data_IF_125625179788
#
_entry.id   IF_125625179788
#
_cell.length_a   1.000
_cell.length_b   1.000
_cell.length_c   1.000
_cell.angle_alpha   90.00
_cell.angle_beta   90.00
_cell.angle_gamma   90.00
#
_symmetry.space_group_name_H-M   'P 1'
#
loop_
_entity.id
_entity.type
_entity.pdbx_description
1 polymer ?
#
# COMPACT_ATOMS: atom_id res chain seq x y z
N UNK A 1 -19.02 0.30 2.52
CA UNK A 1 -19.77 -0.73 2.32
C UNK A 1 -19.64 -1.40 3.57
N UNK A 2 -20.68 -2.02 3.61
CA UNK A 2 -21.07 -2.99 5.02
C UNK A 2 -19.55 -4.05 5.54
N UNK A 3 -19.09 -4.02 6.71
CA UNK A 3 -17.52 -4.72 6.92
C UNK A 3 -18.51 -6.47 6.51
N UNK A 4 -19.01 -7.19 6.52
CA UNK A 4 -19.80 -8.43 6.02
C UNK A 4 -19.58 -8.37 4.52
N UNK A 5 -20.00 -7.44 4.12
CA UNK A 5 -19.42 -7.41 2.42
C UNK A 5 -18.19 -7.25 1.88
N UNK A 6 -17.53 -6.51 2.65
CA UNK A 6 -16.25 -7.13 2.25
C UNK A 6 -15.52 -8.19 2.72
N UNK A 7 -15.64 -8.50 3.62
CA UNK A 7 -15.70 -9.75 4.41
C UNK A 7 -15.86 -11.14 3.39
N UNK A 8 -17.11 -10.99 2.45
CA UNK A 8 -17.94 -11.81 1.58
C UNK A 8 -16.96 -11.94 0.54
N UNK A 9 -15.79 -10.95 0.18
CA UNK A 9 -15.35 -10.58 -0.76
C UNK A 9 -14.32 -11.83 -0.98
N UNK A 10 -14.42 -12.51 -2.75
CA UNK A 10 -13.30 -13.07 -3.12
C UNK A 10 -11.51 -12.44 -3.00
N UNK A 11 -11.20 -11.56 -2.95
CA UNK A 11 -10.07 -11.24 -2.84
C UNK A 11 -9.84 -11.48 -0.95
N UNK A 12 -10.73 -10.57 0.14
CA UNK A 12 -10.42 -10.92 1.20
C UNK A 12 -10.14 -12.21 1.85
N UNK A 13 -10.28 -13.09 0.76
CA UNK A 13 -9.94 -14.58 0.94
C UNK A 13 -9.11 -15.45 0.56
N UNK A 14 -8.69 -14.45 -0.24
CA UNK A 14 -7.74 -14.54 -1.22
C UNK A 14 -6.33 -14.53 -0.71
N UNK A 15 -5.33 -15.68 -1.02
CA UNK A 15 -3.87 -15.43 -0.48
C UNK A 15 -3.08 -14.05 -0.93
N UNK A 16 -2.30 -13.58 0.09
CA UNK A 16 -1.54 -12.34 -0.60
C UNK A 16 -0.13 -12.79 -0.49
N UNK A 17 0.72 -12.05 -1.39
CA UNK A 17 1.92 -12.01 -2.27
C UNK A 17 2.72 -10.78 -0.92
N UNK A 18 4.02 -11.41 -0.75
CA UNK A 18 5.19 -11.15 0.17
C UNK A 18 5.69 -10.00 -0.38
N UNK A 19 5.44 -8.69 -0.22
CA UNK A 19 6.26 -7.35 -1.05
C UNK A 19 8.06 -7.85 -0.24
N UNK A 20 7.97 -8.19 1.10
CA UNK A 20 8.82 -7.59 2.00
C UNK A 20 10.50 -9.22 1.88
N UNK A 21 9.80 -10.19 1.25
CA UNK A 21 10.25 -11.29 0.41
C UNK A 21 10.90 -10.81 -0.98
N UNK A 22 10.33 -10.17 -1.83
CA UNK A 22 10.56 -10.19 -2.51
C UNK A 22 11.30 -8.91 -3.06
N UNK A 23 11.10 -8.27 -2.08
CA UNK A 23 12.32 -7.31 -2.31
C UNK A 23 13.92 -7.95 -1.77
N UNK A 24 13.84 -8.53 -0.87
CA UNK A 24 15.17 -9.09 0.25
C UNK A 24 15.51 -10.26 -1.46
N UNK A 25 15.12 -10.71 -2.29
CA UNK A 25 15.50 -11.69 -3.28
C UNK A 25 15.73 -11.00 -4.58
N UNK A 26 15.13 -9.53 -4.87
CA UNK A 26 15.17 -9.14 -6.10
C UNK A 26 16.91 -8.33 -6.23
N UNK A 27 17.07 -8.27 -7.04
CA UNK A 27 18.40 -7.72 -7.69
C UNK A 27 17.81 -6.41 -7.70
N UNK A 28 16.76 -5.38 -8.33
CA UNK A 28 16.73 -4.25 -8.33
C UNK A 28 16.09 -3.83 -7.02
N UNK A 29 14.96 -4.09 -6.33
CA UNK A 29 14.32 -3.60 -5.08
C UNK A 29 13.65 -2.63 -5.52
N UNK A 30 13.26 -2.43 -6.49
CA UNK A 30 12.67 -1.44 -6.84
C UNK A 30 10.85 -2.15 -6.63
N UNK A 31 10.41 -0.84 -5.68
CA UNK A 31 8.70 -0.71 -5.89
C UNK A 31 8.27 0.76 -6.40
N UNK A 32 7.54 -0.23 -7.62
CA UNK A 32 6.79 1.57 -8.80
C UNK A 32 5.91 1.84 -8.31
N UNK A 33 5.33 3.15 -8.25
CA UNK A 33 4.37 3.93 -7.93
C UNK A 33 3.20 5.02 -9.00
N UNK A 34 1.62 3.80 -9.06
CA UNK A 34 0.60 4.30 -9.58
C UNK A 34 -0.06 5.72 -9.02
N UNK A 35 0.11 7.07 -10.15
CA UNK A 35 -0.47 7.87 -9.28
C UNK A 35 -0.67 9.08 -10.73
N UNK A 36 -2.10 9.72 -10.45
CA UNK A 36 -2.26 10.76 -11.69
C UNK A 36 -1.86 11.77 -11.36
N UNK A 37 -1.78 12.16 -10.05
CA UNK A 37 -1.76 13.92 -9.87
C UNK A 37 -0.96 13.72 -8.38
N UNK A 38 -0.49 14.97 -8.08
CA UNK A 38 0.06 15.14 -6.57
C UNK A 38 -0.33 16.50 -6.17
N UNK A 39 -0.47 17.34 -4.61
CA UNK A 39 -0.80 18.30 -4.75
C UNK A 39 0.05 19.42 -5.36
N UNK A 40 1.51 19.30 -5.39
CA UNK A 40 2.37 19.68 -6.28
C UNK A 40 2.47 19.40 -7.96
N UNK A 41 1.57 18.76 -7.96
CA UNK A 41 1.61 18.50 -9.69
C UNK A 41 0.27 18.31 -10.31
N UNK A 42 -0.63 19.19 -10.64
CA UNK A 42 -2.00 18.74 -11.29
C UNK A 42 -2.29 17.44 -12.31
N UNK A 43 -1.27 17.38 -12.97
CA UNK A 43 -1.12 16.29 -14.03
C UNK A 43 0.25 15.07 -14.22
N UNK A 44 -0.06 14.24 -13.65
CA UNK A 44 1.33 13.33 -13.78
C UNK A 44 0.94 12.07 -14.92
N UNK A 45 0.08 11.87 -14.84
CA UNK A 45 -0.18 10.38 -15.77
C UNK A 45 -2.19 10.70 -15.89
N UNK A 46 -2.69 11.00 -17.35
CA UNK A 46 -4.09 10.79 -17.65
C UNK A 46 -4.46 10.11 -18.53
N UNK A 47 -2.90 9.59 -19.38
CA UNK A 47 -2.96 9.28 -20.89
C UNK A 47 -3.10 7.54 -20.54
N UNK A 48 -2.67 7.20 -19.64
CA UNK A 48 -2.56 5.48 -19.72
C UNK A 48 -3.79 5.43 -18.08
N UNK A 49 -4.01 4.02 -18.31
CA UNK A 49 -4.71 3.34 -17.79
C UNK A 49 -3.89 2.74 -16.69
N UNK A 50 -4.47 2.58 -15.51
CA UNK A 50 -4.14 1.77 -14.39
C UNK A 50 -3.43 0.15 -14.76
N UNK A 51 -4.16 -0.59 -15.83
CA UNK A 51 -3.77 -1.94 -15.85
C UNK A 51 -2.63 -1.77 -16.94
N UNK A 52 -2.44 -0.74 -17.77
CA UNK A 52 -1.39 -0.81 -19.23
C UNK A 52 -0.20 -0.25 -18.06
N UNK A 53 -0.20 0.68 -16.92
CA UNK A 53 0.96 1.23 -16.54
C UNK A 53 1.17 -0.25 -14.97
N UNK A 54 0.54 -0.86 -14.56
CA UNK A 54 0.67 -2.16 -13.85
C UNK A 54 1.72 -3.12 -14.56
N UNK A 55 0.60 -3.57 -15.41
CA UNK A 55 1.76 -4.45 -16.80
C UNK A 55 2.89 -3.72 -17.09
N UNK A 56 3.08 -2.60 -17.31
CA UNK A 56 5.00 -1.90 -17.69
C UNK A 56 5.26 -2.00 -16.61
N UNK A 57 5.05 -1.99 -15.44
CA UNK A 57 6.09 -1.78 -14.23
C UNK A 57 6.37 -3.16 -13.63
N UNK A 58 5.42 -4.46 -13.94
CA UNK A 58 5.43 -5.65 -13.74
C UNK A 58 6.58 -6.44 -14.86
N UNK A 59 6.88 -5.83 -16.12
CA UNK A 59 7.18 -6.05 -17.56
C UNK A 59 9.14 -5.77 -17.33
N UNK A 60 8.48 -4.77 -16.80
CA UNK A 60 9.84 -3.84 -16.10
C UNK A 60 10.27 -4.71 -14.91
N UNK A 61 10.03 -5.72 -14.22
CA UNK A 61 10.19 -6.54 -13.16
C UNK A 61 10.74 -6.19 -11.76
N UNK A 62 10.06 -4.84 -11.62
CA UNK A 62 9.46 -4.51 -10.11
C UNK A 62 9.07 -5.39 -9.17
N UNK A 63 9.34 -5.07 -8.10
CA UNK A 63 8.91 -6.40 -6.79
C UNK A 63 7.70 -5.96 -6.37
N UNK A 64 7.24 -4.60 -6.28
CA UNK A 64 5.72 -4.43 -6.21
C UNK A 64 4.83 -3.06 -6.69
N UNK A 65 4.24 -2.73 -6.73
CA UNK A 65 3.69 -1.39 -7.19
C UNK A 65 2.82 -0.36 -5.96
N UNK A 66 3.29 0.37 -5.81
CA UNK A 66 2.26 1.15 -4.72
C UNK A 66 1.48 1.87 -5.60
N UNK A 67 -0.21 1.70 -5.06
CA UNK A 67 -1.46 2.25 -5.68
C UNK A 67 -1.80 3.54 -4.91
N UNK A 68 -2.00 4.34 -5.70
CA UNK A 68 -2.78 5.45 -4.86
C UNK A 68 -3.84 5.68 -4.63
N UNK A 69 -4.81 5.72 -3.28
CA UNK A 69 -5.96 5.16 -3.73
C UNK A 69 -7.28 6.67 -3.41
N UNK A 70 -6.49 7.50 -2.56
CA UNK A 70 -6.86 9.17 -2.26
C UNK A 70 -7.05 9.56 -3.40
N UNK A 71 -8.78 9.79 -3.60
CA UNK A 71 -9.42 10.08 -4.88
C UNK A 71 -8.99 11.69 -4.65
N UNK A 72 -9.29 12.81 -3.61
CA UNK A 72 -9.46 14.21 -3.69
C UNK A 72 -7.57 14.80 -3.82
N UNK A 73 -6.90 13.98 -3.47
CA UNK A 73 -5.08 14.65 -4.07
C UNK A 73 -4.35 14.02 -4.68
N UNK A 74 -4.48 12.69 -4.61
CA UNK A 74 -3.87 11.75 -5.64
C UNK A 74 -4.64 11.25 -7.11
N UNK A 75 -6.14 11.28 -7.00
CA UNK A 75 -7.07 10.82 -8.00
C UNK A 75 -6.74 9.58 -8.48
N UNK A 76 -6.49 9.02 -7.11
CA UNK A 76 -7.06 7.26 -7.46
C UNK A 76 -8.16 6.83 -6.61
N UNK A 77 -8.32 5.90 -6.86
CA UNK A 77 -9.32 4.82 -6.10
C UNK A 77 -9.72 3.29 -5.62
N UNK A 78 -10.75 3.24 -4.99
CA UNK A 78 -10.21 1.56 -4.67
C UNK A 78 -10.12 0.64 -5.61
N UNK A 79 -11.00 1.19 -6.53
CA UNK A 79 -11.36 0.23 -8.56
C UNK A 79 -9.71 0.21 -8.82
N UNK A 80 -8.46 1.39 -8.89
CA UNK A 80 -7.61 1.37 -9.59
C UNK A 80 -6.62 0.55 -8.82
N UNK A 81 -6.99 0.07 -7.21
CA UNK A 81 -6.47 -1.43 -6.70
C UNK A 81 -6.81 -2.51 -7.29
N UNK A 82 -8.18 -2.71 -7.46
CA UNK A 82 -8.77 -3.90 -8.07
C UNK A 82 -8.67 -4.37 -9.55
N UNK A 83 -8.30 -3.37 -10.36
CA UNK A 83 -8.04 -3.82 -11.37
C UNK A 83 -6.42 -3.50 -11.71
N UNK A 84 -5.49 -3.05 -11.12
CA UNK A 84 -4.15 -3.66 -10.93
C UNK A 84 -3.60 -5.05 -10.49
N UNK A 85 -4.49 -5.36 -9.56
CA UNK A 85 -5.14 -6.84 -8.83
C UNK A 85 -5.22 -7.42 -9.60
N UNK A 86 -6.24 -7.51 -10.81
CA UNK A 86 -6.66 -8.15 -11.76
C UNK A 86 -5.90 -8.94 -13.29
N UNK A 87 -5.03 -7.53 -12.79
CA UNK A 87 -3.82 -7.46 -13.97
C UNK A 87 -2.54 -7.71 -13.97
N UNK A 88 -2.09 -7.49 -12.83
CA UNK A 88 -0.57 -8.15 -12.29
C UNK A 88 -0.57 -9.51 -11.48
N UNK A 89 0.59 -10.27 -11.14
CA UNK A 89 0.76 -11.31 -10.10
C UNK A 89 1.97 -11.11 -9.17
N UNK A 90 1.90 -9.42 -8.88
CA UNK A 90 3.03 -9.04 -7.98
C UNK A 90 2.40 -8.39 -6.91
N UNK A 91 3.24 -8.66 -5.54
CA UNK A 91 2.45 -7.85 -4.69
C UNK A 91 2.02 -5.85 -4.81
N UNK A 92 0.43 -5.87 -4.04
CA UNK A 92 0.37 -3.94 -4.36
C UNK A 92 0.16 -3.54 -2.87
N UNK A 93 0.75 -2.65 -2.71
CA UNK A 93 0.60 -1.73 -1.71
C UNK A 93 -0.48 -0.86 -2.01
N UNK A 94 -1.40 -0.52 -0.82
CA UNK A 94 -2.46 0.56 -0.86
C UNK A 94 -1.56 1.52 0.00
N UNK A 95 -1.47 2.81 -1.14
CA UNK A 95 -0.92 4.10 -0.49
C UNK A 95 -2.21 4.57 -0.26
N UNK A 96 -1.89 5.21 1.25
CA UNK A 96 -3.39 5.63 1.90
C UNK A 96 -3.13 6.36 2.94
N UNK A 97 -3.82 7.39 3.74
CA UNK A 97 -3.45 7.72 5.11
C UNK A 97 -4.48 6.85 5.79
N UNK A 98 -3.92 5.67 6.68
CA UNK A 98 -4.60 4.63 7.53
C UNK A 98 -4.76 5.07 8.60
N UNK A 99 -5.60 5.33 8.92
CA UNK A 99 -5.97 6.08 10.72
C UNK A 99 -7.13 4.77 11.23
N UNK A 100 -7.65 3.94 10.54
CA UNK A 100 -8.57 3.07 10.82
C UNK A 100 -8.97 1.44 10.39
N UNK A 101 -9.38 0.47 11.18
CA UNK A 101 -9.02 -0.44 11.33
C UNK A 101 -9.95 -1.31 9.76
N UNK A 102 -11.28 -0.14 9.46
CA UNK A 102 -11.91 -0.34 8.42
C UNK A 102 -11.56 -0.29 7.23
N UNK A 103 -10.48 0.92 6.90
CA UNK A 103 -9.77 0.41 5.47
C UNK A 103 -8.86 -0.33 5.61
N UNK A 104 -8.15 -1.32 6.23
CA UNK A 104 -7.39 -2.53 6.06
C UNK A 104 -8.21 -3.52 5.80
N UNK A 105 -9.66 -3.58 6.17
CA UNK A 105 -10.43 -4.22 5.41
C UNK A 105 -11.11 -3.82 4.14
N UNK A 106 -10.95 -2.83 3.95
CA UNK A 106 -11.33 -2.09 2.18
C UNK A 106 -9.95 -2.43 1.78
N UNK A 107 -9.03 -2.27 2.23
CA UNK A 107 -7.36 -2.72 1.57
C UNK A 107 -7.69 -4.13 0.86
N UNK A 108 -7.22 -5.16 2.19
CA UNK A 108 -7.97 -6.52 1.54
C UNK A 108 -8.72 -6.67 0.61
N UNK A 109 -10.42 -6.44 0.99
CA UNK A 109 -11.16 -6.74 -0.28
C UNK A 109 -10.75 -6.33 -1.44
N UNK A 110 -10.08 -5.37 -1.59
CA UNK A 110 -9.70 -4.63 -2.99
C UNK A 110 -8.51 -5.15 -3.60
N UNK A 111 -7.99 -6.02 -3.11
CA UNK A 111 -6.67 -6.79 -3.16
C UNK A 111 -5.29 -6.56 -3.21
N UNK A 112 -5.04 -5.64 -1.94
CA UNK A 112 -3.53 -5.31 -1.48
C UNK A 112 -3.24 -6.63 -0.71
N UNK A 113 -2.05 -6.20 -1.07
CA UNK A 113 -0.88 -7.30 -0.68
C UNK A 113 -0.07 -6.68 0.94
N UNK A 114 -0.28 -5.88 0.79
CA UNK A 114 0.92 -4.50 1.81
C UNK A 114 -0.40 -3.41 2.59
N UNK A 115 -0.12 -3.06 3.50
CA UNK A 115 -0.81 -1.54 4.05
C UNK A 115 0.39 -0.55 4.11
N UNK A 116 0.04 0.56 4.19
CA UNK A 116 0.77 1.86 4.35
C UNK A 116 1.07 2.65 5.97
N UNK A 117 1.42 2.93 7.09
CA UNK A 117 0.86 3.44 8.31
C UNK A 117 2.18 4.70 7.80
N UNK A 118 1.94 5.69 8.38
CA UNK A 118 2.77 6.70 8.23
C UNK A 118 3.21 7.42 9.88
N UNK A 119 3.91 6.94 10.24
CA UNK A 119 4.57 7.64 11.55
C UNK A 119 4.36 9.28 12.16
N UNK A 120 4.25 10.09 11.29
CA UNK A 120 3.75 11.25 11.32
C UNK A 120 2.78 11.58 11.77
N UNK A 121 1.84 10.63 11.23
CA UNK A 121 0.28 10.99 12.01
C UNK A 121 -0.52 10.20 12.77
N UNK A 122 0.24 9.05 13.11
CA UNK A 122 0.04 8.22 14.25
C UNK A 122 0.42 8.05 15.57
N UNK A 123 0.22 7.91 16.24
CA UNK A 123 1.00 7.40 17.95
C UNK A 123 1.29 6.09 17.61
N UNK A 124 2.65 5.73 18.57
CA UNK A 124 2.64 4.42 18.48
C UNK A 124 1.72 3.09 19.19
N UNK A 125 0.60 3.86 19.94
CA UNK A 125 -0.11 2.65 20.13
C UNK A 125 -1.37 2.21 19.08
N UNK A 126 -1.53 3.53 18.33
CA UNK A 126 -2.60 3.45 16.74
C UNK A 126 -1.34 2.57 15.93
N UNK A 127 -0.29 2.60 15.97
CA UNK A 127 0.86 1.55 15.09
C UNK A 127 0.42 0.49 15.19
N UNK A 128 0.61 0.19 16.81
CA UNK A 128 0.64 -0.91 16.73
C UNK A 128 -0.68 -2.12 16.50
N UNK A 129 -1.83 -1.12 17.29
CA UNK A 129 -2.85 -1.45 16.54
C UNK A 129 -3.40 -2.11 15.12
N UNK A 130 -3.10 -1.50 14.43
CA UNK A 130 -3.29 -1.08 13.15
C UNK A 130 -2.11 -2.43 12.58
N UNK A 131 -1.45 -2.37 13.05
CA UNK A 131 -0.39 -3.26 12.28
C UNK A 131 -0.09 -4.88 12.82
N UNK A 132 -0.94 -5.13 14.06
CA UNK A 132 -1.24 -6.34 14.75
C UNK A 132 -2.89 -6.28 13.74
N UNK A 133 -3.43 -5.33 13.86
CA UNK A 133 -4.89 -6.09 12.49
C UNK A 133 -4.35 -6.59 11.13
N UNK A 134 -3.84 -5.45 10.50
CA UNK A 134 -3.48 -6.02 9.05
C UNK A 134 -2.38 -7.36 9.34
N UNK A 135 -1.96 -7.82 9.97
CA UNK A 135 -1.18 -9.07 10.25
C UNK A 135 -2.13 -10.34 10.36
N UNK A 136 -3.28 -9.60 10.94
CA UNK A 136 -4.22 -10.78 11.40
C UNK A 136 -5.15 -11.30 9.81
N UNK A 137 -4.93 -10.27 8.97
CA UNK A 137 -5.88 -10.51 7.75
C UNK A 137 -5.17 -11.26 6.95
N UNK A 138 -3.42 -11.27 6.77
CA UNK A 138 -2.39 -11.58 6.25
C UNK A 138 -2.36 -10.96 5.05
N UNK A 139 -1.87 -9.34 5.69
CA UNK A 139 -1.43 -8.11 4.90
C UNK A 139 -0.03 -8.16 5.69
N UNK A 140 0.97 -7.44 5.08
CA UNK A 140 2.37 -7.16 4.80
C UNK A 140 2.09 -5.22 5.57
N UNK A 141 2.87 -4.76 6.69
CA UNK A 141 2.87 -3.58 6.82
C UNK A 141 4.24 -2.80 6.60
N UNK A 142 4.00 -1.80 5.54
CA UNK A 142 5.12 -1.05 5.16
C UNK A 142 5.06 0.62 6.24
N UNK A 143 6.02 0.76 7.28
CA UNK A 143 5.92 1.91 8.16
C UNK A 143 6.40 3.05 6.95
N UNK A 144 6.13 4.27 6.99
CA UNK A 144 6.88 5.31 6.39
C UNK A 144 7.43 6.30 7.48
N UNK A 145 8.68 7.06 7.31
CA UNK A 145 8.97 7.51 8.92
C UNK A 145 10.44 8.50 8.02
N UNK A 146 10.00 9.75 8.61
CA UNK A 146 10.53 11.07 8.10
C UNK A 146 11.89 11.40 9.06
N UNK A 147 12.02 10.88 10.02
CA UNK A 147 13.25 11.28 11.01
C UNK A 147 13.52 10.20 12.01
N UNK A 148 14.71 10.01 12.59
CA UNK A 148 15.22 9.23 13.67
C UNK A 148 14.43 8.81 14.91
N UNK A 149 13.31 9.88 15.41
CA UNK A 149 12.55 9.85 16.31
C UNK A 149 11.17 9.47 15.90
N UNK A 150 10.78 9.44 14.72
CA UNK A 150 9.66 8.61 14.23
C UNK A 150 10.29 7.49 14.14
N UNK A 151 11.08 6.83 13.33
CA UNK A 151 11.82 5.44 13.66
C UNK A 151 11.99 4.81 15.10
N UNK A 152 12.70 5.74 15.83
CA UNK A 152 12.69 5.18 17.37
C UNK A 152 11.32 4.63 17.86
N UNK A 153 10.26 5.64 18.26
CA UNK A 153 8.97 5.33 18.35
C UNK A 153 8.43 4.64 17.90
N UNK A 154 8.39 4.14 16.77
CA UNK A 154 7.64 3.33 15.92
C UNK A 154 8.04 1.96 15.79
N UNK A 155 9.39 1.33 16.45
CA UNK A 155 9.77 -0.05 15.37
C UNK A 155 9.19 -0.97 16.36
N UNK A 156 8.55 -1.75 16.05
CA UNK A 156 7.92 -3.07 16.88
C UNK A 156 8.08 -4.24 15.84
N UNK A 157 7.75 -5.60 16.32
CA UNK A 157 7.47 -6.39 15.52
C UNK A 157 6.62 -6.89 14.38
N UNK A 158 5.58 -5.82 14.35
CA UNK A 158 4.21 -6.17 13.52
C UNK A 158 4.41 -5.39 12.59
N UNK A 159 5.44 -4.77 12.19
CA UNK A 159 6.65 -4.08 11.24
C UNK A 159 6.81 -5.06 10.21
N UNK A 160 6.55 -5.25 8.91
CA UNK A 160 7.16 -6.34 7.84
C UNK A 160 8.15 -5.39 6.89
N UNK A 161 7.98 -3.94 6.98
CA UNK A 161 9.25 -3.03 6.25
C UNK A 161 9.20 -1.60 6.67
N UNK A 162 9.95 -0.72 6.48
CA UNK A 162 10.55 0.35 7.09
C UNK A 162 10.94 1.14 5.27
N UNK A 163 9.64 2.31 5.33
CA UNK A 163 10.11 3.12 4.27
C UNK A 163 10.58 4.87 4.92
N UNK A 164 11.67 5.15 4.48
CA UNK A 164 12.28 6.49 4.85
C UNK A 164 11.74 7.32 3.64
N UNK A 165 10.94 8.39 4.04
CA UNK A 165 10.68 9.70 3.46
C UNK A 165 11.57 10.72 3.25
N UNK A 166 12.06 10.87 1.70
CA UNK A 166 12.77 12.04 2.22
C UNK A 166 12.54 13.28 1.80
N UNK A 167 11.12 13.27 1.40
CA UNK A 167 10.66 14.58 1.35
C UNK A 167 9.92 15.40 2.75
N UNK A 168 11.11 16.57 2.81
CA UNK A 168 9.88 17.06 4.07
C UNK A 168 8.37 17.82 3.18
N UNK A 169 7.45 17.10 3.64
CA UNK A 169 5.89 17.93 3.71
C UNK A 169 6.12 19.22 4.10
#
# INVERSE_FOLDING_TARGET
IPVSQLEASVLFNSRTYSLSKLLKNSVSGIVAEHKRRSPSKTVINNNHSVEDVALGYQNAGVCGISVLTDAKYFGGSLDDLLLAKASVNIPLLRKEFIVDEYQILEAKAHGADVILLIAAVLTREEIKQLSEFAQSLGLEVLLEVHNLEELEKSIMPSLDMIGVNNRNL
#
